data_IF_478639340382
#
_entry.id   IF_478639340382
#
_cell.length_a   1.000
_cell.length_b   1.000
_cell.length_c   1.000
_cell.angle_alpha   90.00
_cell.angle_beta   90.00
_cell.angle_gamma   90.00
#
_symmetry.space_group_name_H-M   'P 1'
#
loop_
_entity.id
_entity.type
_entity.pdbx_description
1 polymer ?
#
# COMPACT_ATOMS: atom_id res chain seq x y z
N UNK A 1 -11.50 5.09 22.70
CA UNK A 1 -11.52 5.87 21.13
C UNK A 1 -9.52 6.45 20.78
N UNK A 2 -9.34 6.28 20.19
CA UNK A 2 -8.33 7.08 19.53
C UNK A 2 -8.57 8.74 19.28
N UNK A 3 -8.81 9.29 20.83
CA UNK A 3 -9.32 11.17 20.51
C UNK A 3 -7.92 11.80 19.76
N UNK A 4 -8.53 12.23 18.80
CA UNK A 4 -7.77 12.60 17.69
C UNK A 4 -7.08 14.37 18.50
N UNK A 5 -5.57 14.36 18.79
CA UNK A 5 -5.69 15.32 19.60
C UNK A 5 -5.47 16.30 18.77
N UNK A 6 -4.37 16.64 17.10
CA UNK A 6 -4.17 17.59 16.38
C UNK A 6 -3.79 16.74 14.85
N UNK A 7 -4.11 17.43 13.61
CA UNK A 7 -3.59 17.20 12.66
C UNK A 7 -2.85 18.15 12.45
N UNK A 8 -1.09 17.32 11.83
CA UNK A 8 0.05 18.07 11.65
C UNK A 8 0.77 18.24 10.58
N UNK A 9 0.85 19.71 9.91
CA UNK A 9 1.74 19.59 8.92
C UNK A 9 2.92 18.71 8.56
N UNK A 10 3.16 17.91 7.53
CA UNK A 10 4.45 17.56 7.48
C UNK A 10 5.76 18.15 7.34
N UNK A 11 5.72 19.33 6.24
CA UNK A 11 6.23 19.99 5.55
C UNK A 11 7.02 21.15 7.56
N UNK A 12 5.85 22.23 7.57
CA UNK A 12 6.12 23.02 8.31
C UNK A 12 5.53 23.55 10.08
N UNK A 13 4.88 22.01 10.40
CA UNK A 13 4.54 21.71 11.80
C UNK A 13 3.06 22.28 12.08
N UNK A 14 2.34 23.05 11.60
CA UNK A 14 1.54 23.36 11.86
C UNK A 14 0.65 22.91 12.11
N UNK A 15 -0.19 22.74 13.18
CA UNK A 15 -1.12 22.25 13.95
C UNK A 15 -2.82 22.53 13.55
N UNK A 16 -3.34 21.64 13.18
CA UNK A 16 -4.74 22.19 13.44
C UNK A 16 -5.75 21.54 13.74
N UNK A 17 -7.13 21.22 14.13
CA UNK A 17 -8.38 20.79 14.89
C UNK A 17 -8.47 19.62 13.54
N UNK A 18 -9.19 18.64 14.08
CA UNK A 18 -9.65 17.77 13.27
C UNK A 18 -10.82 18.11 11.77
N UNK A 19 -11.62 19.29 12.23
CA UNK A 19 -12.34 19.80 11.10
C UNK A 19 -12.14 21.35 10.90
N UNK A 20 -11.04 21.84 11.13
CA UNK A 20 -10.39 22.88 10.08
C UNK A 20 -9.89 22.70 9.37
N UNK A 21 -9.34 21.68 8.70
CA UNK A 21 -8.74 21.34 7.67
C UNK A 21 -9.14 19.74 6.98
N UNK A 22 -9.41 20.06 5.87
CA UNK A 22 -9.77 18.63 5.10
C UNK A 22 -9.15 17.59 4.67
N UNK A 23 -7.84 18.40 4.13
CA UNK A 23 -6.95 17.63 3.26
C UNK A 23 -5.68 18.27 3.11
N UNK A 24 -5.30 18.90 2.90
CA UNK A 24 -3.45 19.23 2.98
C UNK A 24 -3.48 20.77 3.33
N UNK A 25 -2.28 21.04 4.22
CA UNK A 25 -1.63 22.47 4.97
C UNK A 25 -1.69 23.43 4.04
N UNK A 26 -2.94 24.94 4.23
CA UNK A 26 -3.13 25.80 3.37
C UNK A 26 -1.79 26.47 3.16
N UNK A 27 -0.59 26.31 4.44
CA UNK A 27 0.58 26.90 3.98
C UNK A 27 1.34 26.44 3.29
N UNK A 28 1.66 25.25 3.14
CA UNK A 28 2.46 24.20 2.26
C UNK A 28 1.83 23.61 0.95
N UNK A 29 0.68 24.15 0.48
CA UNK A 29 0.12 23.69 -0.88
C UNK A 29 -0.08 22.08 -0.60
N UNK A 30 -0.03 21.34 -1.47
CA UNK A 30 0.22 19.90 -1.59
C UNK A 30 1.07 19.12 -1.63
N UNK A 31 1.90 19.86 -1.17
CA UNK A 31 3.47 19.17 -0.01
C UNK A 31 3.12 19.01 1.16
N UNK A 32 2.35 19.61 1.99
CA UNK A 32 2.05 19.64 3.34
C UNK A 32 0.71 18.51 3.60
N UNK A 33 1.05 17.53 3.10
CA UNK A 33 0.23 16.86 3.82
C UNK A 33 0.30 16.60 5.43
N UNK A 34 -0.98 16.09 5.99
CA UNK A 34 -0.68 16.16 7.43
C UNK A 34 -1.16 14.48 8.11
N UNK A 35 -0.20 14.78 9.24
CA UNK A 35 -0.49 13.46 10.13
C UNK A 35 -1.42 13.42 10.83
N UNK A 36 -1.91 12.81 11.34
CA UNK A 36 -3.34 12.62 12.33
C UNK A 36 -2.43 11.79 13.84
N UNK A 37 -2.70 12.74 15.22
CA UNK A 37 -1.32 12.47 16.07
C UNK A 37 -3.36 12.49 16.96
N UNK A 38 -2.50 11.51 18.19
CA UNK A 38 -4.07 11.01 19.07
C UNK A 38 -3.15 11.36 20.37
N UNK A 39 -4.00 11.35 21.89
CA UNK A 39 -3.72 11.58 22.83
C UNK A 39 -2.90 10.02 22.90
N UNK A 40 -1.72 9.79 22.72
CA UNK A 40 -0.89 8.22 23.12
C UNK A 40 -0.87 8.16 24.69
N UNK A 41 -1.26 9.42 25.55
CA UNK A 41 -0.96 9.16 26.95
C UNK A 41 -1.82 7.89 27.55
N UNK A 42 -3.75 9.14 27.13
CA UNK A 42 -4.38 8.60 27.32
C UNK A 42 -5.24 7.14 26.69
N UNK A 43 -4.49 7.40 25.53
CA UNK A 43 -4.44 5.67 24.32
C UNK A 43 -3.86 4.38 25.45
N UNK A 44 -2.39 5.10 25.44
CA UNK A 44 -1.65 3.71 26.62
C UNK A 44 -2.09 3.82 28.43
N UNK A 45 -2.85 4.37 28.82
CA UNK A 45 -3.80 3.99 30.31
C UNK A 45 -4.74 3.30 29.60
N UNK A 46 -5.66 3.04 29.18
CA UNK A 46 -6.75 2.42 28.75
C UNK A 46 -6.78 1.59 27.14
N UNK A 47 -6.37 1.60 26.88
CA UNK A 47 -6.14 0.08 26.12
C UNK A 47 -4.96 -0.93 25.99
N UNK A 48 -5.85 -2.14 26.50
CA UNK A 48 -5.31 -3.34 26.97
C UNK A 48 -4.70 -4.30 25.46
N UNK A 49 -3.27 -4.17 25.01
CA UNK A 49 -2.61 -4.70 24.07
C UNK A 49 -3.25 -6.05 24.15
N UNK A 50 -3.43 -6.97 25.01
CA UNK A 50 -3.53 -8.36 24.76
C UNK A 50 -5.10 -8.53 24.60
N UNK A 51 -6.20 -7.63 25.09
CA UNK A 51 -7.25 -7.64 25.22
C UNK A 51 -7.57 -8.04 23.20
N UNK A 52 -6.80 -7.21 22.66
CA UNK A 52 -7.12 -6.97 21.32
C UNK A 52 -6.28 -8.34 20.56
N UNK A 53 -5.84 -8.74 21.01
CA UNK A 53 -5.53 -10.31 20.27
C UNK A 53 -6.40 -11.39 20.73
N UNK A 54 -7.18 -11.12 21.98
CA UNK A 54 -8.23 -12.51 22.21
C UNK A 54 -9.72 -12.35 22.05
N UNK A 55 -10.22 -10.94 21.43
CA UNK A 55 -11.58 -10.73 20.67
C UNK A 55 -11.89 -10.22 20.00
N UNK A 56 -11.11 -10.07 18.92
CA UNK A 56 -11.00 -8.50 17.65
C UNK A 56 -11.67 -9.40 16.25
N UNK A 57 -12.89 -8.82 15.67
CA UNK A 57 -12.64 -8.93 14.48
C UNK A 57 -11.53 -9.34 13.33
N UNK A 58 -11.95 -10.46 12.24
CA UNK A 58 -10.83 -10.51 11.65
C UNK A 58 -10.68 -9.67 10.98
N UNK A 59 -10.81 -8.76 10.64
CA UNK A 59 -10.04 -7.20 9.92
C UNK A 59 -9.64 -6.45 10.22
N UNK A 60 -9.27 -5.07 9.69
CA UNK A 60 -8.72 -4.12 10.16
C UNK A 60 -9.43 -2.84 11.26
N UNK A 61 -10.90 -3.11 11.36
CA UNK A 61 -11.88 -2.50 12.43
C UNK A 61 -11.43 -3.10 13.94
N UNK A 62 -10.46 -4.58 13.87
CA UNK A 62 -9.96 -5.21 15.71
C UNK A 62 -9.36 -3.69 15.60
N UNK A 63 -8.55 -2.65 14.96
CA UNK A 63 -7.54 -1.52 15.64
C UNK A 63 -8.23 -0.26 16.12
N UNK A 64 -9.72 -0.31 15.55
CA UNK A 64 -11.03 0.65 15.52
C UNK A 64 -10.11 2.05 16.77
N UNK A 65 -9.89 1.31 17.84
CA UNK A 65 -9.78 2.72 18.87
C UNK A 65 -8.37 2.95 18.60
N UNK A 66 -7.47 2.86 17.63
CA UNK A 66 -6.12 3.16 17.14
C UNK A 66 -6.46 4.37 15.49
N UNK A 67 -8.10 4.51 15.34
CA UNK A 67 -8.15 4.48 14.08
C UNK A 67 -9.01 6.09 14.48
N UNK A 68 -9.03 7.33 13.34
CA UNK A 68 -9.63 8.26 13.84
C UNK A 68 -11.30 8.16 13.43
N UNK A 69 -12.07 7.28 13.87
CA UNK A 69 -13.52 6.82 13.46
C UNK A 69 -13.87 6.95 15.11
N UNK A 70 -15.23 7.16 15.30
CA UNK A 70 -16.24 7.39 16.38
C UNK A 70 -16.26 5.29 16.28
N UNK A 71 -16.21 5.31 17.73
CA UNK A 71 -16.73 3.71 17.95
C UNK A 71 -17.98 3.19 17.58
N UNK A 72 -19.32 3.67 17.58
CA UNK A 72 -20.13 3.81 16.95
C UNK A 72 -20.42 4.08 15.16
N UNK A 73 -19.46 4.39 14.37
CA UNK A 73 -19.53 5.13 13.11
C UNK A 73 -19.80 3.88 12.20
N UNK A 74 -20.54 3.78 11.08
CA UNK A 74 -20.53 2.64 10.45
C UNK A 74 -19.69 2.14 9.07
N UNK A 75 -19.42 1.19 9.12
CA UNK A 75 -17.94 0.61 8.08
C UNK A 75 -18.27 -0.39 7.15
N UNK A 76 -17.65 -0.05 5.90
CA UNK A 76 -17.91 -1.15 4.97
C UNK A 76 -18.08 -2.35 5.52
N UNK A 77 -18.89 -3.83 4.96
CA UNK A 77 -19.14 -4.95 5.62
C UNK A 77 -18.14 -5.96 5.01
N UNK A 78 -17.30 -5.39 4.46
CA UNK A 78 -16.20 -6.44 3.77
C UNK A 78 -14.82 -6.44 4.67
N UNK A 79 -14.89 -7.87 4.74
CA UNK A 79 -13.56 -7.71 5.49
C UNK A 79 -12.06 -7.46 4.86
N UNK A 80 -11.66 -6.29 5.45
CA UNK A 80 -10.31 -5.48 4.79
C UNK A 80 -9.40 -6.10 6.23
N UNK A 81 -7.99 -6.32 5.49
CA UNK A 81 -6.93 -6.69 6.60
C UNK A 81 -7.58 -7.90 6.82
N UNK A 82 -6.71 -8.20 8.07
CA UNK A 82 -5.96 -9.21 9.10
C UNK A 82 -5.63 -10.47 7.96
N UNK A 83 -4.95 -9.96 6.84
CA UNK A 83 -4.76 -10.57 5.94
C UNK A 83 -3.37 -11.59 6.61
N UNK A 84 -3.09 -12.58 5.24
CA UNK A 84 -2.26 -13.53 5.66
C UNK A 84 -0.87 -13.05 5.74
N UNK A 85 -0.09 -13.90 6.84
CA UNK A 85 1.73 -12.99 7.35
C UNK A 85 1.83 -14.73 7.13
N UNK A 86 2.30 -15.08 5.57
CA UNK A 86 3.23 -16.49 5.71
C UNK A 86 4.57 -16.41 6.16
N UNK A 87 5.19 -17.62 6.76
CA UNK A 87 6.32 -18.06 6.61
C UNK A 87 7.04 -18.54 5.50
N UNK A 88 8.33 -17.83 4.73
CA UNK A 88 8.69 -18.11 3.63
C UNK A 88 10.01 -18.80 3.63
N UNK A 89 10.17 -19.81 4.60
CA UNK A 89 11.51 -20.68 4.64
C UNK A 89 12.25 -20.83 2.85
N UNK A 90 11.59 -20.92 2.23
CA UNK A 90 12.00 -21.03 0.48
C UNK A 90 12.89 -20.02 0.28
N UNK A 91 12.18 -18.58 0.58
CA UNK A 91 12.83 -17.20 0.57
C UNK A 91 13.86 -17.11 1.28
N UNK A 92 13.90 -17.56 2.51
CA UNK A 92 14.49 -17.31 3.74
C UNK A 92 15.89 -18.20 2.87
N UNK A 93 15.99 -19.52 2.77
CA UNK A 93 16.84 -20.33 2.83
C UNK A 93 17.70 -20.09 1.02
N UNK A 94 17.07 -19.63 0.20
CA UNK A 94 17.65 -19.34 -0.86
C UNK A 94 18.82 -18.13 -0.84
N UNK A 95 17.58 -17.44 -0.01
CA UNK A 95 18.86 -15.88 0.06
C UNK A 95 19.89 -15.66 1.15
N UNK A 96 19.66 -17.09 1.85
CA UNK A 96 20.84 -17.04 3.30
C UNK A 96 20.37 -15.92 4.41
N UNK A 97 19.22 -15.81 4.43
CA UNK A 97 18.44 -14.74 5.53
C UNK A 97 17.77 -15.90 6.45
N UNK A 98 17.98 -15.47 8.06
CA UNK A 98 17.11 -16.24 9.07
C UNK A 98 16.42 -15.94 8.96
N UNK A 99 15.22 -15.38 8.76
CA UNK A 99 13.60 -15.57 8.69
C UNK A 99 13.09 -14.52 7.76
N UNK A 100 12.32 -14.85 6.92
CA UNK A 100 11.36 -14.38 6.12
C UNK A 100 9.79 -14.55 6.18
N UNK A 101 9.27 -13.14 5.89
CA UNK A 101 7.62 -13.16 5.79
C UNK A 101 6.95 -12.58 4.71
N UNK A 102 5.81 -13.24 4.55
CA UNK A 102 5.03 -12.36 3.36
C UNK A 102 3.59 -11.85 3.68
N UNK A 103 3.70 -10.43 4.15
CA UNK A 103 2.40 -9.87 4.11
C UNK A 103 1.49 -9.90 2.93
N UNK A 104 0.47 -11.32 2.84
CA UNK A 104 -0.49 -10.74 1.68
C UNK A 104 -1.26 -9.82 1.30
N UNK A 105 -0.90 -8.55 1.31
CA UNK A 105 -2.50 -7.80 1.11
C UNK A 105 -3.27 -7.78 -0.22
N UNK A 106 -2.34 -8.52 -1.43
CA UNK A 106 -3.14 -9.19 -1.98
C UNK A 106 -4.45 -9.72 -2.19
N UNK A 107 -4.90 -10.56 -0.84
CA UNK A 107 -5.71 -11.49 -0.37
C UNK A 107 -7.09 -10.49 0.05
N UNK A 108 -6.85 -8.79 0.09
CA UNK A 108 -8.16 -8.76 0.47
C UNK A 108 -9.09 -7.98 -1.25
N UNK A 109 -10.41 -7.68 -0.25
CA UNK A 109 -11.96 -8.06 -1.39
C UNK A 109 -11.33 -7.50 -2.68
N UNK A 110 -10.41 -6.43 -3.03
CA UNK A 110 -10.57 -5.85 -4.09
C UNK A 110 -9.30 -6.25 -4.70
N UNK A 111 -8.65 -7.31 -4.07
CA UNK A 111 -6.97 -7.62 -4.40
C UNK A 111 -5.77 -6.48 -4.32
N UNK A 112 -6.08 -6.14 -3.29
CA UNK A 112 -4.86 -4.88 -3.01
C UNK A 112 -4.86 -4.51 -1.66
N UNK A 113 -3.54 -4.44 -1.21
CA UNK A 113 -3.36 -3.17 0.00
C UNK A 113 -4.38 -1.81 -0.05
N UNK A 114 -5.09 -1.30 -0.91
CA UNK A 114 -5.67 0.12 -1.05
C UNK A 114 -7.21 -0.09 -0.49
N UNK A 115 -7.32 -1.26 -0.19
CA UNK A 115 -8.62 -1.29 0.50
C UNK A 115 -8.45 -0.80 1.82
N UNK A 116 -7.41 -1.49 2.94
CA UNK A 116 -7.25 -0.82 3.94
C UNK A 116 -7.65 1.09 4.03
N UNK A 117 -6.90 1.91 3.51
CA UNK A 117 -7.39 3.54 2.72
C UNK A 117 -8.57 3.49 2.62
N UNK A 118 -9.27 2.56 1.40
CA UNK A 118 -10.61 3.04 0.79
C UNK A 118 -11.65 2.74 2.19
N UNK A 119 -11.42 1.39 2.82
CA UNK A 119 -12.25 1.14 4.16
C UNK A 119 -12.67 2.34 4.91
N UNK A 120 -11.28 2.95 5.21
CA UNK A 120 -11.53 4.39 6.11
C UNK A 120 -12.27 4.85 5.98
N UNK A 121 -11.56 5.68 4.76
CA UNK A 121 -12.05 6.86 3.89
C UNK A 121 -13.41 6.84 4.17
N UNK A 122 -14.36 5.31 3.21
CA UNK A 122 -16.08 5.57 3.36
C UNK A 122 -16.08 5.18 4.23
N UNK A 123 -15.94 5.03 6.07
CA UNK A 123 -16.47 4.66 7.00
C UNK A 123 -16.47 6.19 7.11
N UNK A 124 -15.35 7.38 7.56
CA UNK A 124 -15.11 8.94 7.52
C UNK A 124 -16.27 9.59 6.67
N UNK A 125 -16.71 9.32 5.16
CA UNK A 125 -17.78 9.70 4.49
C UNK A 125 -19.32 9.45 5.44
N UNK A 126 -19.31 8.39 5.67
CA UNK A 126 -20.63 7.78 6.16
C UNK A 126 -21.12 8.65 7.94
N UNK A 127 -19.92 8.67 8.24
CA UNK A 127 -19.53 9.58 9.89
C UNK A 127 -19.71 10.96 9.51
N UNK A 128 -19.32 11.74 8.23
CA UNK A 128 -19.78 13.28 8.10
C UNK A 128 -21.14 13.52 7.14
N UNK A 129 -21.81 11.97 6.88
CA UNK A 129 -23.15 11.99 6.10
C UNK A 129 -22.66 12.48 4.44
N UNK A 130 -21.49 12.35 4.06
CA UNK A 130 -21.55 12.33 2.75
C UNK A 130 -21.62 11.34 1.81
N UNK A 131 -22.38 11.19 0.90
CA UNK A 131 -22.88 9.99 0.30
C UNK A 131 -22.48 9.88 -1.11
N UNK A 132 -21.29 10.92 -1.69
CA UNK A 132 -20.08 10.90 -2.66
C UNK A 132 -19.27 10.61 -2.45
N UNK A 133 -18.16 9.80 -2.95
CA UNK A 133 -16.86 9.71 -2.69
C UNK A 133 -16.17 9.24 -4.06
N UNK A 134 -15.10 10.04 -4.39
CA UNK A 134 -14.51 10.24 -5.26
C UNK A 134 -12.89 10.13 -5.51
N UNK A 135 -12.02 9.26 -6.31
CA UNK A 135 -10.72 9.63 -6.81
C UNK A 135 -10.17 9.52 -8.13
N UNK A 136 -8.79 10.06 -8.59
CA UNK A 136 -8.57 9.90 -9.50
C UNK A 136 -7.47 8.60 -9.50
N UNK A 137 -7.52 7.68 -10.34
CA UNK A 137 -6.72 6.98 -10.34
C UNK A 137 -7.33 5.35 -11.19
N UNK A 138 -6.55 5.14 -11.90
CA UNK A 138 -6.63 3.93 -13.06
C UNK A 138 -6.51 2.75 -12.54
N UNK A 139 -5.58 2.84 -11.16
CA UNK A 139 -5.29 1.31 -10.45
C UNK A 139 -5.99 0.90 -9.39
N UNK A 140 -5.34 0.06 -8.95
CA UNK A 140 -5.70 -0.61 -7.53
C UNK A 140 -6.30 0.51 -6.68
N UNK A 141 -6.29 1.88 -6.32
CA UNK A 141 -7.07 3.09 -5.27
C UNK A 141 -8.17 2.80 -6.13
N UNK A 142 -8.66 3.05 -7.17
CA UNK A 142 -9.91 3.16 -8.25
C UNK A 142 -10.94 1.95 -7.65
N UNK A 143 -10.20 0.84 -7.85
CA UNK A 143 -10.76 -0.77 -7.86
C UNK A 143 -11.05 -0.87 -6.18
N UNK A 144 -10.41 -0.46 -5.52
CA UNK A 144 -11.18 -0.32 -3.64
C UNK A 144 -11.77 0.83 -3.54
N UNK A 145 -11.40 1.78 -3.95
CA UNK A 145 -12.55 2.50 -3.90
C UNK A 145 -13.79 2.01 -4.38
N UNK A 146 -14.22 1.62 -5.66
CA UNK A 146 -15.01 0.98 -6.17
C UNK A 146 -15.97 0.16 -5.91
N UNK A 147 -15.05 -1.48 -5.89
CA UNK A 147 -15.01 -1.91 -4.84
C UNK A 147 -15.93 -2.36 -3.47
N UNK A 148 -15.50 -1.57 -2.57
CA UNK A 148 -15.90 -1.23 -0.98
C UNK A 148 -16.85 -0.37 -1.08
N UNK A 149 -17.00 0.68 -2.04
CA UNK A 149 -18.57 1.56 -2.05
C UNK A 149 -19.36 0.88 -2.54
N UNK A 150 -19.47 -0.29 -3.90
CA UNK A 150 -20.61 -1.10 -4.03
C UNK A 150 -21.36 -1.64 -2.80
N UNK A 151 -20.87 -1.89 -1.83
CA UNK A 151 -20.92 -2.83 -0.68
C UNK A 151 -21.80 -1.59 0.08
N UNK A 152 -22.03 -0.35 -0.01
CA UNK A 152 -22.55 0.74 0.80
C UNK A 152 -23.84 1.46 -0.09
N UNK A 153 -24.84 1.50 0.46
CA UNK A 153 -26.30 1.64 -0.37
C UNK A 153 -26.60 3.10 -0.29
N UNK A 154 -25.45 3.54 1.20
CA UNK A 154 -25.64 4.93 1.31
C UNK A 154 -24.69 5.97 0.32
N UNK A 155 -23.63 5.12 -0.30
CA UNK A 155 -22.65 6.11 -1.23
C UNK A 155 -22.88 5.76 -2.50
N UNK A 156 -22.23 6.60 -3.48
CA UNK A 156 -22.20 6.66 -4.40
C UNK A 156 -20.76 7.06 -5.08
N UNK A 157 -20.11 6.24 -5.68
CA UNK A 157 -18.28 6.74 -6.19
C UNK A 157 -18.31 6.92 -7.71
N UNK A 158 -17.56 8.23 -7.52
CA UNK A 158 -17.31 8.53 -8.81
C UNK A 158 -15.90 8.56 -8.71
N UNK A 159 -14.92 8.40 -9.95
CA UNK A 159 -13.79 7.80 -10.75
C UNK A 159 -13.49 8.67 -11.69
N UNK A 160 -12.43 9.39 -11.21
CA UNK A 160 -11.49 10.14 -12.57
C UNK A 160 -10.56 9.12 -13.26
N UNK A 161 -10.17 9.51 -14.37
CA UNK A 161 -9.07 8.11 -15.09
C UNK A 161 -8.86 9.15 -16.11
N UNK A 162 -7.96 8.94 -16.85
CA UNK A 162 -7.20 9.30 -18.46
C UNK A 162 -8.14 8.34 -19.45
N UNK A 163 -8.88 9.32 -20.45
CA UNK A 163 -9.77 8.29 -21.38
C UNK A 163 -8.29 7.56 -22.27
N UNK A 164 -6.76 7.62 -22.11
CA UNK A 164 -6.31 6.74 -22.32
C UNK A 164 -6.02 5.59 -21.71
N UNK A 165 -6.97 5.12 -20.45
CA UNK A 165 -7.10 4.28 -19.25
C UNK A 165 -7.11 2.89 -20.16
N UNK A 166 -6.46 1.60 -19.83
CA UNK A 166 -6.49 0.19 -20.29
C UNK A 166 -7.97 -0.07 -20.21
N UNK A 167 -8.66 -0.56 -21.27
CA UNK A 167 -9.97 -0.75 -21.15
C UNK A 167 -10.29 -2.18 -19.46
N UNK A 168 -9.56 -3.42 -19.50
CA UNK A 168 -9.63 -4.07 -18.50
C UNK A 168 -9.76 -3.35 -17.12
N UNK A 169 -8.71 -1.98 -16.79
CA UNK A 169 -9.00 -1.80 -15.38
C UNK A 169 -10.52 -0.80 -15.77
N UNK A 170 -10.43 -0.02 -16.60
CA UNK A 170 -12.00 0.64 -16.53
C UNK A 170 -13.26 -0.46 -16.40
N UNK A 171 -12.91 -1.80 -16.95
CA UNK A 171 -14.50 -2.49 -16.91
C UNK A 171 -13.82 -2.93 -15.30
N UNK A 172 -13.01 -3.10 -14.72
CA UNK A 172 -13.31 -3.67 -13.14
C UNK A 172 -14.35 -2.77 -12.39
N UNK A 173 -13.97 -1.01 -12.32
CA UNK A 173 -14.61 -0.08 -12.29
C UNK A 173 -16.29 0.04 -11.85
N UNK A 174 -16.76 -0.36 -13.67
CA UNK A 174 -17.89 -0.36 -14.05
C UNK A 174 -18.37 -1.55 -13.55
N UNK A 175 -17.80 -2.92 -13.45
CA UNK A 175 -18.67 -3.99 -12.91
C UNK A 175 -18.80 -3.89 -11.36
N UNK A 176 -18.63 -3.04 -10.26
CA UNK A 176 -18.51 -2.63 -9.38
C UNK A 176 -19.86 -1.59 -9.09
N UNK A 177 -19.64 -0.88 -10.63
CA UNK A 177 -21.40 0.19 -10.79
C UNK A 177 -20.61 1.65 -10.06
N UNK A 178 -19.16 2.13 -10.18
CA UNK A 178 -18.75 2.85 -10.31
C UNK A 178 -18.89 3.96 -10.98
N UNK A 179 -19.80 5.20 -11.01
CA UNK A 179 -19.67 6.33 -12.41
C UNK A 179 -18.35 6.21 -12.77
N UNK A 180 -17.97 5.89 -13.93
CA UNK A 180 -16.18 6.48 -14.80
C UNK A 180 -16.54 7.53 -15.32
N UNK A 181 -15.68 8.60 -15.32
CA UNK A 181 -15.30 9.72 -16.02
C UNK A 181 -13.78 9.98 -16.93
N UNK A 182 -14.04 9.42 -17.96
CA UNK A 182 -12.87 9.32 -19.09
C UNK A 182 -12.43 10.75 -19.69
N UNK A 183 -11.50 11.24 -18.61
CA UNK A 183 -11.10 12.54 -19.09
C UNK A 183 -10.26 12.74 -19.94
N UNK A 184 -10.61 13.26 -21.36
CA UNK A 184 -10.37 13.88 -22.61
C UNK A 184 -8.18 14.69 -21.61
N UNK A 185 -7.58 13.83 -20.99
CA UNK A 185 -6.58 14.40 -20.86
C UNK A 185 -5.37 13.93 -20.05
N UNK A 186 -4.22 14.11 -19.28
CA UNK A 186 -3.47 13.42 -18.77
C UNK A 186 -3.78 12.98 -17.04
N UNK A 187 -2.84 12.27 -16.48
CA UNK A 187 -3.51 11.93 -14.78
C UNK A 187 -3.31 13.24 -14.00
N UNK A 188 -2.90 14.40 -14.22
CA UNK A 188 -3.05 15.26 -13.23
C UNK A 188 -4.37 16.15 -13.82
N UNK A 189 -4.09 16.51 -14.68
CA UNK A 189 -5.83 16.65 -15.29
C UNK A 189 -7.23 16.24 -14.69
N UNK A 190 -7.34 14.76 -14.70
CA UNK A 190 -7.95 14.08 -14.04
C UNK A 190 -8.12 14.34 -12.39
N UNK A 191 -6.52 14.01 -11.63
CA UNK A 191 -6.43 14.64 -10.64
C UNK A 191 -6.94 16.15 -9.97
N UNK A 192 -6.55 16.84 -10.26
CA UNK A 192 -6.92 18.39 -10.52
C UNK A 192 -8.86 18.97 -10.70
N UNK A 193 -9.21 17.87 -11.97
CA UNK A 193 -11.35 18.03 -11.84
C UNK A 193 -11.00 17.38 -10.71
N UNK A 194 -10.89 16.28 -10.52
CA UNK A 194 -11.55 15.00 -9.27
C UNK A 194 -11.27 16.26 -8.10
N UNK A 195 -10.24 16.68 -7.49
CA UNK A 195 -10.53 17.66 -6.37
C UNK A 195 -11.13 18.50 -6.39
N UNK A 196 -11.05 19.45 -7.57
CA UNK A 196 -12.03 21.27 -7.83
C UNK A 196 -13.30 20.50 -7.88
N UNK A 197 -13.89 19.38 -8.56
CA UNK A 197 -15.50 19.07 -8.10
C UNK A 197 -15.36 18.53 -6.88
N UNK A 198 -14.93 17.89 -5.81
CA UNK A 198 -14.86 17.82 -4.70
C UNK A 198 -15.09 18.66 -3.78
N UNK A 199 -14.39 19.74 -3.91
CA UNK A 199 -14.48 21.30 -3.35
C UNK A 199 -16.04 21.78 -3.30
N UNK A 200 -16.32 22.34 -4.46
CA UNK A 200 -17.52 22.11 -4.95
C UNK A 200 -18.63 21.96 -4.75
N UNK A 201 -18.56 20.61 -4.82
CA UNK A 201 -19.76 19.41 -4.57
C UNK A 201 -19.77 19.02 -3.43
N UNK A 202 -18.62 19.24 -2.03
CA UNK A 202 -18.73 18.70 -0.95
C UNK A 202 -18.78 17.51 -1.50
N UNK A 203 -17.93 16.66 -1.96
CA UNK A 203 -17.62 15.53 -2.19
C UNK A 203 -16.56 14.85 -1.58
N UNK A 204 -16.42 13.75 -0.75
CA UNK A 204 -15.58 12.98 -0.16
C UNK A 204 -14.10 12.56 -1.02
N UNK A 205 -13.07 13.45 -1.03
CA UNK A 205 -12.15 13.12 -1.80
C UNK A 205 -10.84 11.78 -1.28
N UNK A 206 -11.05 10.58 -1.85
CA UNK A 206 -10.14 9.59 -1.64
C UNK A 206 -8.51 10.02 -1.65
N UNK A 207 -8.35 10.61 -2.78
CA UNK A 207 -6.79 10.70 -3.48
C UNK A 207 -5.56 10.33 -2.42
N UNK A 208 -5.00 10.08 -2.64
CA UNK A 208 -3.61 9.13 -2.28
C UNK A 208 -2.53 10.91 -2.16
N UNK A 209 -1.83 11.02 -1.20
CA UNK A 209 -1.08 12.23 -0.69
C UNK A 209 -1.99 13.79 -0.57
N UNK A 210 -3.14 13.61 -0.11
CA UNK A 210 -3.84 14.76 -0.08
C UNK A 210 -5.01 14.50 1.38
N UNK A 211 -5.68 12.82 0.79
CA UNK A 211 -6.73 12.75 2.12
C UNK A 211 -5.43 11.76 3.25
N UNK A 212 -5.78 12.31 4.75
CA UNK A 212 -4.68 11.84 5.41
C UNK A 212 -5.34 10.48 6.38
N UNK A 213 -6.67 10.74 6.38
CA UNK A 213 -7.54 8.87 6.68
C UNK A 213 -6.60 8.44 5.59
N UNK A 214 -6.14 8.35 4.41
CA UNK A 214 -5.66 7.36 3.61
C UNK A 214 -4.17 6.70 4.24
N UNK A 215 -3.51 7.71 4.94
CA UNK A 215 -2.26 7.31 5.50
C UNK A 215 -2.85 6.12 6.90
N UNK A 216 -3.70 6.39 7.78
CA UNK A 216 -4.14 5.87 8.89
C UNK A 216 -4.79 4.56 8.43
N UNK A 217 -5.58 4.08 7.17
CA UNK A 217 -6.01 3.25 7.02
C UNK A 217 -4.80 2.72 6.16
N UNK A 218 -4.10 2.16 6.06
CA UNK A 218 -2.62 2.00 5.38
C UNK A 218 -1.65 1.17 6.89
N UNK A 219 -2.00 2.15 7.83
CA UNK A 219 -1.27 2.04 8.95
C UNK A 219 -1.89 0.84 9.52
N UNK A 220 -2.11 0.17 9.32
CA UNK A 220 -2.93 -1.34 9.59
C UNK A 220 -2.78 -2.58 9.43
N UNK A 221 -1.63 -1.84 8.14
CA UNK A 221 -0.74 -3.65 7.92
C UNK A 221 0.27 -3.57 9.15
N UNK A 222 1.04 -2.68 9.66
CA UNK A 222 1.81 -2.53 10.49
C UNK A 222 1.57 -3.12 11.90
N UNK A 223 0.35 -2.46 11.96
CA UNK A 223 -0.49 -3.19 13.61
C UNK A 223 -0.54 -4.93 13.25
N UNK A 224 -1.13 -5.11 11.83
CA UNK A 224 -1.29 -6.59 11.70
C UNK A 224 0.11 -7.50 11.88
N UNK A 225 1.26 -6.40 11.35
CA UNK A 225 2.25 -7.13 11.12
C UNK A 225 2.68 -7.78 12.67
N UNK A 226 2.64 -6.67 13.13
CA UNK A 226 3.17 -6.42 14.73
C UNK A 226 2.26 -7.89 15.51
N UNK A 227 1.12 -7.60 15.86
CA UNK A 227 0.33 -8.69 16.04
C UNK A 227 0.74 -9.77 15.87
N UNK A 228 0.10 -10.18 14.40
CA UNK A 228 0.86 -11.45 13.84
C UNK A 228 2.26 -12.18 14.67
N UNK A 229 3.30 -11.13 14.83
CA UNK A 229 4.03 -11.44 15.24
C UNK A 229 4.21 -11.35 17.16
N UNK A 230 3.16 -11.30 17.44
CA UNK A 230 3.57 -11.14 19.16
C UNK A 230 4.05 -10.24 19.30
N UNK A 231 3.80 -9.40 18.74
CA UNK A 231 3.94 -7.71 19.03
C UNK A 231 5.79 -7.30 19.31
N UNK A 232 6.11 -8.42 18.09
CA UNK A 232 7.72 -8.43 18.26
C UNK A 232 8.15 -7.92 16.69
N UNK A 233 8.16 -6.66 16.24
CA UNK A 233 8.71 -6.16 14.67
C UNK A 233 9.60 -6.68 13.98
N UNK A 234 9.54 -7.26 13.26
CA UNK A 234 10.74 -7.62 12.02
C UNK A 234 12.14 -6.76 12.10
N UNK A 235 13.27 -7.03 11.85
CA UNK A 235 13.99 -6.18 11.61
C UNK A 235 13.87 -5.23 10.57
N UNK A 236 13.56 -5.49 9.58
CA UNK A 236 13.01 -5.05 8.11
C UNK A 236 12.13 -4.82 7.59
N UNK A 237 11.26 -4.36 6.73
CA UNK A 237 10.24 -4.24 6.32
C UNK A 237 10.65 -3.69 4.76
N UNK A 238 10.20 -4.74 3.68
CA UNK A 238 10.38 -4.21 2.46
C UNK A 238 8.88 -4.13 1.84
N UNK A 239 9.02 -2.71 1.40
CA UNK A 239 8.20 -2.18 0.28
C UNK A 239 8.03 -1.73 -1.05
N UNK A 240 7.72 -1.72 -2.22
CA UNK A 240 7.33 -1.07 -3.08
C UNK A 240 7.07 0.08 -3.24
N UNK A 241 7.34 1.27 -3.71
CA UNK A 241 7.22 2.65 -3.22
C UNK A 241 6.86 3.49 -4.98
N UNK A 242 5.63 3.93 -5.32
CA UNK A 242 4.93 4.94 -5.80
C UNK A 242 5.50 6.45 -5.43
N UNK A 243 3.74 6.47 -5.38
CA UNK A 243 3.39 7.58 -4.19
C UNK A 243 4.15 7.91 -3.13
N UNK A 244 4.57 7.12 -2.25
CA UNK A 244 4.63 6.89 -1.12
C UNK A 244 4.41 6.76 0.31
N UNK A 245 2.71 6.78 -0.06
CA UNK A 245 1.31 6.67 1.21
C UNK A 245 1.42 5.44 1.56
N UNK A 246 2.24 4.30 1.16
CA UNK A 246 2.21 3.15 1.79
C UNK A 246 3.23 2.88 2.81
N UNK A 247 4.78 3.34 2.40
CA UNK A 247 5.79 3.33 3.32
C UNK A 247 5.05 4.17 4.18
N UNK A 248 4.89 5.35 4.53
CA UNK A 248 4.20 6.23 5.02
C UNK A 248 3.14 6.14 6.42
N UNK A 249 2.38 5.00 5.56
CA UNK A 249 1.11 4.44 6.58
C UNK A 249 1.73 3.53 7.71
N UNK A 250 2.47 2.10 6.79
CA UNK A 250 3.36 1.41 7.73
C UNK A 250 4.31 2.13 8.43
N UNK A 251 5.32 3.10 8.29
CA UNK A 251 5.63 3.85 9.39
C UNK A 251 4.92 4.37 10.70
N UNK A 252 3.56 5.12 9.67
CA UNK A 252 2.72 5.63 11.11
C UNK A 252 2.58 4.68 12.21
N UNK A 253 2.25 3.44 11.31
CA UNK A 253 1.52 1.99 12.36
C UNK A 253 2.59 1.79 13.30
N UNK A 254 3.86 1.56 12.89
CA UNK A 254 5.02 0.90 13.72
C UNK A 254 5.65 2.36 15.02
N UNK A 255 5.02 3.61 14.18
CA UNK A 255 5.19 4.55 15.05
C UNK A 255 4.37 4.97 16.02
N UNK A 256 2.91 4.56 15.76
CA UNK A 256 2.26 4.74 17.01
C UNK A 256 2.12 3.25 18.13
N UNK A 257 2.89 2.30 17.36
CA UNK A 257 2.90 1.19 18.15
C UNK A 257 4.49 1.23 19.50
N UNK A 258 5.44 2.11 18.95
CA UNK A 258 6.38 2.87 19.53
C UNK A 258 6.24 3.83 20.53
N UNK A 259 5.09 4.90 20.60
CA UNK A 259 4.60 5.77 21.33
C UNK A 259 4.17 4.88 22.29
N UNK A 260 3.07 3.70 21.95
CA UNK A 260 2.02 2.91 23.08
C UNK A 260 3.33 2.52 23.79
N UNK A 261 4.45 2.07 23.45
CA UNK A 261 5.35 1.40 23.98
C UNK A 261 4.67 -0.44 23.98
N UNK A 262 4.49 -0.69 22.47
CA UNK A 262 3.21 -1.99 22.49
C UNK A 262 4.84 -2.83 21.64
N UNK A 263 5.59 -2.20 21.04
CA UNK A 263 7.00 -2.59 20.51
C UNK A 263 8.39 -1.87 21.03
N UNK A 264 9.29 -2.44 21.00
CA UNK A 264 10.67 -2.16 21.89
C UNK A 264 11.32 -1.40 20.51
N UNK A 265 11.18 -1.41 19.05
CA UNK A 265 12.31 -0.96 17.92
C UNK A 265 11.38 -1.21 16.52
N UNK A 266 11.43 0.23 15.94
CA UNK A 266 11.05 0.55 14.67
C UNK A 266 12.07 -0.57 13.55
N UNK A 267 11.28 -1.11 12.92
CA UNK A 267 11.68 -1.60 11.78
C UNK A 267 12.76 -1.14 11.15
N UNK A 268 13.36 -1.27 9.95
CA UNK A 268 14.29 -0.26 8.69
C UNK A 268 13.09 -0.24 7.93
N UNK A 269 12.76 0.68 7.39
CA UNK A 269 11.91 0.55 5.85
C UNK A 269 12.70 0.79 5.01
N UNK A 270 12.65 -0.39 4.10
CA UNK A 270 13.65 -0.35 2.70
C UNK A 270 12.50 -0.16 1.53
N UNK A 271 12.29 1.03 1.11
CA UNK A 271 11.71 1.21 0.10
C UNK A 271 11.80 0.91 -1.70
N UNK A 272 11.10 0.39 -2.41
CA UNK A 272 11.73 0.06 -3.68
C UNK A 272 10.98 0.33 -5.11
N UNK A 273 12.04 1.15 -5.37
CA UNK A 273 11.60 1.95 -7.14
C UNK A 273 11.90 0.89 -8.14
N UNK A 274 10.94 1.38 -8.70
CA UNK A 274 11.78 1.08 -10.34
C UNK A 274 12.27 1.66 -11.05
N UNK A 275 13.46 1.62 -11.89
CA UNK A 275 14.46 2.29 -11.99
C UNK A 275 14.10 3.34 -13.05
N UNK A 276 12.97 3.22 -13.64
CA UNK A 276 11.85 3.92 -14.59
C UNK A 276 11.58 4.48 -13.97
N UNK A 277 11.10 5.01 -12.61
CA UNK A 277 10.55 5.74 -11.61
C UNK A 277 11.11 5.82 -10.50
N UNK A 278 11.87 6.18 -10.41
CA UNK A 278 13.09 6.33 -8.96
C UNK A 278 13.18 7.64 -8.36
N UNK A 279 12.52 8.47 -8.53
CA UNK A 279 12.85 10.18 -7.96
C UNK A 279 12.97 9.71 -6.65
N UNK A 280 11.83 9.37 -5.43
CA UNK A 280 12.70 9.53 -3.89
C UNK A 280 14.10 8.39 -3.85
N UNK A 281 14.42 7.42 -4.67
CA UNK A 281 15.61 7.25 -4.37
C UNK A 281 16.61 8.07 -4.55
N UNK A 282 16.30 8.39 -5.79
CA UNK A 282 17.33 9.81 -6.47
C UNK A 282 17.69 10.92 -5.37
N UNK A 283 16.02 11.27 -4.80
CA UNK A 283 16.42 12.54 -3.66
C UNK A 283 17.12 11.99 -2.36
N UNK A 284 16.81 11.09 -2.13
CA UNK A 284 17.03 10.63 -0.84
C UNK A 284 18.64 10.37 -0.94
N UNK A 285 19.02 9.65 -2.12
CA UNK A 285 20.73 9.58 -2.09
C UNK A 285 21.52 11.02 -2.26
N UNK A 286 20.85 11.75 -3.01
CA UNK A 286 21.21 13.41 -3.14
C UNK A 286 20.95 13.76 -1.91
N UNK A 287 20.25 13.24 -0.90
CA UNK A 287 20.01 14.45 0.87
C UNK A 287 19.02 15.41 0.47
N UNK A 288 17.89 15.69 -0.53
CA UNK A 288 17.30 16.41 -1.08
C UNK A 288 16.11 16.77 -0.28
N UNK A 289 15.42 18.14 0.21
CA UNK A 289 14.37 18.47 1.04
C UNK A 289 13.24 17.83 -0.58
N UNK A 290 11.89 17.25 0.36
CA UNK A 290 11.18 17.27 -0.56
C UNK A 290 10.50 18.32 -1.72
N UNK A 291 10.39 19.22 -1.00
CA UNK A 291 10.10 20.91 -2.11
C UNK A 291 10.80 20.70 -3.01
N UNK A 292 12.66 20.28 -2.98
CA UNK A 292 13.70 20.38 -3.78
C UNK A 292 13.39 19.28 -5.03
N UNK A 293 12.36 18.23 -5.15
CA UNK A 293 12.04 17.25 -5.73
C UNK A 293 11.55 17.67 -7.01
N UNK A 294 11.82 17.46 -8.39
CA UNK A 294 11.52 17.82 -9.68
C UNK A 294 10.79 16.65 -10.08
N UNK A 295 9.63 17.21 -10.76
CA UNK A 295 8.95 15.16 -11.97
C UNK A 295 9.62 14.96 -12.90
N UNK A 296 9.38 13.87 -12.72
CA UNK A 296 10.55 13.68 -13.71
C UNK A 296 9.59 11.92 -15.01
N UNK A 297 9.35 12.38 -16.20
CA UNK A 297 9.12 11.23 -16.61
C UNK A 297 9.04 10.02 -16.32
N UNK A 298 8.08 9.20 -16.38
CA UNK A 298 8.13 7.45 -16.43
C UNK A 298 8.04 6.60 -16.95
N UNK A 299 8.50 5.32 -16.62
CA UNK A 299 8.40 4.31 -17.78
C UNK A 299 9.52 2.84 -17.14
N UNK A 300 7.78 2.05 -16.58
CA UNK A 300 7.83 0.94 -16.03
C UNK A 300 6.72 -0.12 -15.99
N UNK A 301 7.00 -1.53 -16.14
CA UNK A 301 6.02 -2.43 -16.61
C UNK A 301 5.24 -2.52 -14.99
N UNK A 302 5.59 -1.75 -13.69
CA UNK A 302 5.46 -1.55 -12.27
C UNK A 302 4.45 -0.59 -12.17
N UNK A 303 3.41 -0.65 -13.12
CA UNK A 303 2.31 0.53 -12.91
C UNK A 303 1.90 1.49 -11.83
N UNK A 304 1.62 0.37 -10.50
CA UNK A 304 1.12 0.61 -9.43
C UNK A 304 2.34 1.81 -8.61
N UNK A 305 3.25 1.64 -8.79
CA UNK A 305 4.64 2.40 -8.43
C UNK A 305 5.05 3.15 -9.28
N UNK A 306 4.68 3.30 -10.81
CA UNK A 306 4.83 4.81 -11.57
C UNK A 306 4.28 6.23 -11.40
N UNK A 307 4.97 6.83 -10.35
CA UNK A 307 5.02 8.35 -10.30
C UNK A 307 5.63 9.52 -10.59
N UNK A 308 5.46 10.12 -11.72
CA UNK A 308 5.98 11.55 -12.19
C UNK A 308 6.55 12.34 -10.77
N UNK A 309 6.07 12.35 -9.97
CA UNK A 309 6.14 12.91 -8.45
C UNK A 309 5.45 12.84 -7.76
N UNK A 310 5.61 12.11 -6.87
CA UNK A 310 4.98 11.32 -5.74
C UNK A 310 4.62 12.40 -4.92
N UNK A 311 3.03 12.20 -4.44
CA UNK A 311 2.35 12.88 -3.93
C UNK A 311 2.87 13.04 -2.27
N UNK A 312 2.86 12.05 -1.98
CA UNK A 312 3.34 11.91 -0.25
C UNK A 312 4.71 11.46 -0.45
N UNK A 313 5.54 12.09 -1.09
CA UNK A 313 7.27 12.28 -0.71
C UNK A 313 7.37 12.65 0.32
N UNK A 314 7.17 13.95 0.73
CA UNK A 314 7.49 14.04 2.18
C UNK A 314 7.44 13.68 3.44
N UNK A 315 6.26 12.62 3.44
CA UNK A 315 6.24 11.19 4.63
C UNK A 315 7.02 10.15 3.87
N UNK A 316 7.05 9.76 2.94
CA UNK A 316 8.00 8.86 2.30
C UNK A 316 9.27 8.87 2.86
N UNK A 317 10.18 9.98 2.29
CA UNK A 317 11.42 10.21 2.37
C UNK A 317 11.32 10.36 4.31
N UNK A 318 10.54 11.13 5.32
CA UNK A 318 11.02 11.08 6.66
C UNK A 318 10.43 9.39 7.09
N UNK A 319 9.67 8.64 6.28
CA UNK A 319 9.95 7.57 7.15
C UNK A 319 11.12 6.17 6.79
N UNK A 320 11.93 6.77 5.69
CA UNK A 320 12.59 5.86 5.58
C UNK A 320 14.03 6.11 6.65
N UNK A 321 14.08 7.59 6.42
CA UNK A 321 15.21 8.39 7.14
C UNK A 321 15.30 8.28 9.02
N UNK A 322 13.84 8.35 8.89
CA UNK A 322 13.58 8.02 10.86
C UNK A 322 13.44 6.64 11.22
N UNK A 323 13.47 5.80 10.17
CA UNK A 323 13.65 4.24 10.56
C UNK A 323 14.99 3.81 10.73
N UNK A 324 15.86 4.45 9.78
CA UNK A 324 17.12 4.06 9.62
C UNK A 324 16.90 3.24 8.34
N UNK A 325 16.43 3.32 7.39
CA UNK A 325 16.37 1.88 6.20
C UNK A 325 16.77 3.01 5.32
N UNK A 326 16.50 2.35 3.45
CA UNK A 326 17.48 2.88 2.64
C UNK A 326 15.81 2.52 1.43
N UNK A 327 16.48 3.26 -0.13
CA UNK A 327 15.56 2.88 -1.00
C UNK A 327 16.90 2.38 -2.33
N UNK A 328 15.93 1.70 -2.17
CA UNK A 328 16.58 0.55 -3.39
C UNK A 328 15.76 0.73 -5.39
N UNK A 329 16.84 0.80 -5.86
CA UNK A 329 16.54 1.00 -7.64
C UNK A 329 16.45 -0.85 -8.26
N UNK A 330 15.73 -0.72 -8.81
CA UNK A 330 15.49 -2.36 -9.50
C UNK A 330 14.92 -2.32 -10.93
N UNK A 331 15.55 -2.82 -12.15
CA UNK A 331 15.30 -2.95 -12.79
C UNK A 331 14.46 -3.15 -13.41
N UNK A 332 13.39 -3.44 -14.24
CA UNK A 332 11.89 -3.74 -15.03
C UNK A 332 12.22 -5.37 -15.43
N UNK A 333 13.44 -5.50 -15.69
CA UNK A 333 13.84 -7.08 -16.31
C UNK A 333 14.10 -7.69 -14.65
N UNK A 334 14.58 -7.27 -13.52
CA UNK A 334 14.09 -7.54 -12.57
C UNK A 334 13.08 -7.93 -11.68
N UNK A 335 12.29 -6.87 -11.54
CA UNK A 335 10.71 -6.62 -11.34
C UNK A 335 10.03 -8.10 -11.88
N UNK A 336 9.88 -8.21 -13.79
CA UNK A 336 10.02 -9.44 -14.15
C UNK A 336 9.96 -10.78 -13.81
N UNK A 337 11.48 -10.52 -13.42
CA UNK A 337 12.09 -12.27 -12.90
C UNK A 337 11.49 -12.54 -11.87
N UNK A 338 11.27 -11.59 -10.82
CA UNK A 338 10.86 -11.93 -9.23
C UNK A 338 9.44 -12.04 -9.42
N UNK A 339 8.43 -11.59 -10.62
CA UNK A 339 6.91 -12.70 -10.13
C UNK A 339 6.84 -14.00 -10.49
N UNK A 340 7.57 -14.45 -11.19
CA UNK A 340 7.54 -16.39 -10.97
C UNK A 340 8.25 -16.71 -9.80
N UNK A 341 9.66 -16.28 -9.73
CA UNK A 341 10.34 -16.52 -8.49
C UNK A 341 9.80 -16.49 -7.10
N UNK A 342 8.76 -15.27 -6.99
CA UNK A 342 8.33 -14.83 -5.96
C UNK A 342 6.90 -15.88 -5.31
N UNK A 343 6.41 -16.72 -6.42
CA UNK A 343 5.28 -17.05 -6.46
C UNK A 343 5.50 -18.84 -6.06
N UNK A 344 7.05 -18.93 -6.93
CA UNK A 344 7.37 -20.17 -6.70
C UNK A 344 8.16 -20.57 -4.98
N UNK A 345 8.64 -19.96 -4.56
CA UNK A 345 9.35 -19.53 -3.43
C UNK A 345 8.32 -19.51 -1.93
N UNK A 346 7.35 -18.76 -2.03
CA UNK A 346 6.18 -18.30 -1.35
C UNK A 346 4.48 -18.90 -1.04
N UNK A 347 4.27 -19.07 -2.56
CA UNK A 347 3.08 -20.05 -3.06
C UNK A 347 2.25 -18.57 -3.22
N UNK A 348 2.53 -16.81 -2.81
CA UNK A 348 1.62 -15.75 -3.41
C UNK A 348 2.40 -15.24 -4.65
N UNK A 349 1.08 -15.37 -5.67
CA UNK A 349 0.83 -14.58 -6.90
C UNK A 349 0.60 -13.21 -6.61
N UNK A 350 2.12 -12.08 -6.79
CA UNK A 350 1.60 -10.61 -6.96
C UNK A 350 1.94 -10.53 -7.96
N UNK A 351 1.33 -8.92 -8.40
CA UNK A 351 1.51 -8.26 -9.43
C UNK A 351 2.89 -7.61 -9.75
N UNK A 352 3.95 -7.17 -10.74
CA UNK A 352 5.13 -6.37 -11.35
C UNK A 352 4.97 -5.29 -9.98
N UNK A 353 4.04 -4.79 -8.84
CA UNK A 353 4.43 -3.67 -8.32
C UNK A 353 4.64 -4.10 -6.83
N UNK A 354 3.98 -5.25 -6.72
CA UNK A 354 4.25 -5.87 -5.14
C UNK A 354 5.44 -7.49 -5.75
N UNK A 355 5.80 -7.69 -6.76
CA UNK A 355 7.34 -8.16 -6.87
C UNK A 355 8.41 -7.36 -6.79
N UNK A 356 8.39 -6.10 -6.92
CA UNK A 356 9.40 -5.39 -6.96
C UNK A 356 9.92 -5.38 -5.67
N UNK A 357 8.91 -5.46 -4.52
CA UNK A 357 9.55 -5.52 -3.06
C UNK A 357 10.56 -6.50 -2.93
N UNK A 358 10.09 -8.02 -3.62
CA UNK A 358 10.85 -9.44 -3.90
C UNK A 358 12.31 -9.16 -4.35
N UNK A 359 12.09 -8.66 -5.92
CA UNK A 359 13.52 -8.03 -6.23
C UNK A 359 14.66 -7.28 -5.59
N UNK A 360 14.04 -5.72 -4.55
CA UNK A 360 14.02 -4.89 -4.00
C UNK A 360 15.08 -5.56 -2.86
N UNK A 361 14.45 -6.86 -1.93
CA UNK A 361 15.28 -7.68 -1.24
C UNK A 361 16.30 -8.00 -1.76
N UNK A 362 16.34 -8.94 -2.88
CA UNK A 362 17.57 -9.35 -3.39
C UNK A 362 18.75 -8.62 -3.75
N UNK A 363 18.42 -7.10 -4.18
CA UNK A 363 18.98 -5.93 -4.36
C UNK A 363 19.75 -5.84 -2.94
N UNK A 364 19.06 -5.19 -1.75
CA UNK A 364 19.29 -4.69 -0.94
C UNK A 364 20.28 -5.74 -0.25
N UNK A 365 20.18 -7.20 -0.62
CA UNK A 365 21.42 -8.24 0.14
C UNK A 365 22.87 -7.80 -0.88
N UNK A 366 22.23 -7.56 -2.10
CA UNK A 366 23.83 -7.82 -2.61
C UNK A 366 23.88 -5.98 -2.56
N UNK A 367 23.51 -5.32 -1.93
CA UNK A 367 24.34 -4.08 -1.53
C UNK A 367 24.78 -3.88 -0.06
N UNK A 368 24.97 -5.38 0.69
CA UNK A 368 24.53 -5.46 2.46
C UNK A 368 24.03 -4.61 3.00
N UNK A 369 22.80 -3.82 2.76
CA UNK A 369 21.87 -3.10 3.23
C UNK A 369 21.09 -3.08 4.40
N UNK A 370 20.79 -5.15 3.68
CA UNK A 370 20.20 -5.82 4.75
C UNK A 370 21.18 -7.11 4.85
N UNK A 371 21.38 -7.94 6.28
CA UNK A 371 22.75 -8.33 6.90
C UNK A 371 21.76 -9.95 6.67
N UNK A 372 22.49 -11.02 6.85
CA UNK A 372 21.87 -12.35 7.05
C UNK A 372 21.37 -12.84 8.35
N UNK A 373 21.78 -11.97 9.50
CA UNK A 373 20.76 -12.61 10.17
C UNK A 373 19.79 -11.85 10.95
N UNK A 374 19.00 -11.08 9.64
CA UNK A 374 17.83 -9.69 10.13
C UNK A 374 16.55 -10.87 9.52
N UNK A 375 15.38 -10.33 10.58
CA UNK A 375 14.15 -11.09 10.46
C UNK A 375 13.10 -10.05 9.18
N UNK A 376 13.02 -10.29 8.28
CA UNK A 376 12.53 -9.91 6.80
C UNK A 376 10.78 -9.86 6.75
N UNK A 377 9.79 -8.90 6.55
CA UNK A 377 8.97 -9.10 6.26
C UNK A 377 8.77 -8.28 4.83
N UNK A 378 8.49 -9.03 3.82
CA UNK A 378 7.91 -8.63 2.20
C UNK A 378 6.64 -8.16 2.76
N UNK A 379 5.95 -6.66 2.06
CA UNK A 379 5.01 -6.35 1.81
C UNK A 379 4.36 -6.59 0.51
N UNK A 380 3.38 -8.18 -0.20
CA UNK A 380 2.70 -8.23 -1.45
C UNK A 380 1.57 -7.11 -1.37
N UNK A 381 1.66 -6.45 -2.21
CA UNK A 381 0.87 -5.05 -2.09
C UNK A 381 -0.27 -5.37 -3.09
N UNK A 382 -0.48 -6.11 -3.96
CA UNK A 382 -1.30 -6.74 -4.79
C UNK A 382 -1.17 -7.71 -5.63
N UNK A 383 -2.47 -8.38 -5.66
CA UNK A 383 -2.53 -9.73 -6.24
C UNK A 383 -1.84 -9.70 -7.98
N UNK A 384 -1.92 -10.68 -8.26
CA UNK A 384 -1.26 -11.23 -9.62
C UNK A 384 -2.18 -11.44 -11.08
N UNK A 385 -3.07 -11.30 -9.99
CA UNK A 385 -4.42 -11.97 -11.11
C UNK A 385 -4.84 -10.51 -11.67
N UNK A 386 -4.56 -9.62 -11.21
CA UNK A 386 -4.33 -7.84 -11.86
C UNK A 386 -3.82 -7.46 -13.10
N UNK A 387 -2.85 -8.36 -13.53
CA UNK A 387 -2.17 -7.87 -14.26
C UNK A 387 -1.13 -9.76 -15.01
N UNK A 388 -2.48 -10.72 -15.55
CA UNK A 388 -2.07 -11.29 -16.40
C UNK A 388 -1.43 -11.38 -17.39
N UNK A 389 -1.35 -9.97 -18.15
CA UNK A 389 -0.47 -10.23 -18.97
C UNK A 389 0.71 -10.25 -18.82
N UNK A 390 1.71 -9.00 -17.73
CA UNK A 390 2.58 -8.78 -17.64
C UNK A 390 3.23 -10.39 -16.78
N UNK A 391 2.46 -11.33 -15.97
CA UNK A 391 2.70 -12.91 -15.42
C UNK A 391 2.77 -13.30 -16.71
N UNK A 392 2.19 -13.69 -18.15
CA UNK A 392 2.38 -14.39 -18.86
C UNK A 392 3.66 -14.23 -20.10
N UNK A 393 4.37 -12.88 -19.93
CA UNK A 393 5.62 -12.76 -20.30
C UNK A 393 6.44 -12.60 -19.71
N UNK A 394 6.16 -13.10 -18.10
CA UNK A 394 7.30 -13.67 -17.11
C UNK A 394 7.33 -15.19 -17.12
N UNK A 395 6.63 -15.72 -18.10
CA UNK A 395 7.13 -17.44 -17.44
C UNK A 395 7.15 -18.01 -19.13
N UNK A 396 7.28 -19.04 -19.20
CA UNK A 396 7.19 -19.90 -20.54
C UNK A 396 6.05 -20.56 -20.84
N UNK A 397 5.85 -21.09 -21.94
CA UNK A 397 4.11 -21.86 -22.45
C UNK A 397 4.20 -22.69 -21.27
N UNK A 398 3.16 -23.62 -21.21
CA UNK A 398 2.94 -25.24 -21.05
C UNK A 398 3.57 -26.37 -21.87
N UNK A 399 3.43 -27.38 -21.41
CA UNK A 399 3.87 -28.37 -22.64
C UNK A 399 3.10 -29.09 -23.16
N UNK A 400 3.14 -28.85 -24.32
CA UNK A 400 2.18 -29.75 -25.14
C UNK A 400 2.54 -30.68 -25.08
N UNK A 401 1.43 -31.79 -24.42
CA UNK A 401 1.72 -33.37 -25.32
C UNK A 401 0.81 -33.80 -25.77
N UNK A 402 0.73 -35.21 -26.59
CA UNK A 402 -0.44 -35.48 -27.15
C UNK A 402 -1.58 -36.29 -26.16
N UNK A 403 -2.76 -36.77 -26.40
CA UNK A 403 -3.61 -37.23 -25.51
C UNK A 403 -3.08 -38.62 -24.84
N UNK A 404 -1.96 -39.22 -24.88
CA UNK A 404 -1.08 -40.55 -24.70
C UNK A 404 -0.39 -40.84 -23.60
N UNK A 405 -0.31 -41.82 -22.73
CA UNK A 405 0.50 -42.02 -21.59
C UNK A 405 2.04 -42.13 -21.98
N UNK A 406 2.31 -42.29 -23.26
CA UNK A 406 3.92 -42.18 -23.23
C UNK A 406 4.09 -40.31 -23.76
N UNK A 407 3.83 -39.78 -24.49
CA UNK A 407 3.66 -38.63 -24.30
C UNK A 407 4.09 -38.30 -23.26
N UNK A 408 3.03 -38.11 -22.52
CA UNK A 408 3.34 -37.59 -20.63
C UNK A 408 4.58 -38.19 -20.56
N UNK A 409 4.88 -39.41 -20.40
CA UNK A 409 6.50 -40.07 -19.56
C UNK A 409 7.65 -39.26 -20.45
N UNK A 410 6.95 -39.51 -21.88
CA UNK A 410 8.20 -38.59 -22.23
C UNK A 410 8.36 -37.03 -21.86
N UNK A 411 7.66 -36.31 -21.50
CA UNK A 411 7.45 -34.60 -21.27
C UNK A 411 7.74 -34.71 -19.68
N UNK A 412 7.19 -35.81 -19.08
CA UNK A 412 7.46 -35.85 -17.47
C UNK A 412 9.28 -36.01 -17.33
N UNK A 413 10.09 -37.40 -18.16
CA UNK A 413 11.60 -37.61 -18.20
C UNK A 413 11.81 -36.77 -18.55
N UNK A 414 11.78 -35.33 -19.64
CA UNK A 414 12.36 -34.66 -20.30
C UNK A 414 12.67 -33.59 -19.22
N UNK A 415 11.76 -33.13 -18.22
CA UNK A 415 11.61 -32.64 -17.05
C UNK A 415 12.43 -33.24 -15.59
N UNK A 416 13.25 -34.08 -15.58
CA UNK A 416 13.33 -35.20 -14.66
C UNK A 416 12.37 -35.21 -13.35
N UNK A 417 11.31 -35.26 -13.73
CA UNK A 417 10.49 -35.73 -13.05
C UNK A 417 9.95 -37.26 -12.96
N UNK A 418 10.55 -37.83 -13.94
CA UNK A 418 10.54 -39.41 -13.93
C UNK A 418 12.07 -39.79 -14.53
#
# INVERSE_FOLDING_TARGET
MAEIKTLRCVIGGCAYAVDEVAYTCPRHGELGTLDILYDYEALRSSLDRDALTLGGSSDCWRYRALLPIASESRVPPLSVGWTPLYEAPRIAALLGLKRVWVKDDGANPTGSLKDRASALVLARALEAGINVVSTASTGNAAAALAGLGASLPAIKTVIFVPAAAPAAKVAQLLVYGAQVLLVDGSYDDAFELCLAICEEQGWYSRNTGVNPFTTEGKKTVALEIAEQLSWNAPDVLVASVGDGSIISGVHKGFSDLMRLGWIERMPRLIGVQAEGSAVLAEAFDAGLAPEDISRQPVATIADSIASELPRDRAKALRAVRQSGGAFVRVSDAAISAAIPKFAQLSGVFAEPAAAAAFAGLERALQLKIIQAEESVCLLSTGNGLKDIARARESVGGGIAVAADIAAVRGALGSAGLL
#
